data_IF_336361698060
#
_entry.id   IF_336361698060
#
_cell.length_a   1.000
_cell.length_b   1.000
_cell.length_c   1.000
_cell.angle_alpha   90.00
_cell.angle_beta   90.00
_cell.angle_gamma   90.00
#
_symmetry.space_group_name_H-M   'P 1'
#
loop_
_entity.id
_entity.type
_entity.pdbx_description
1 polymer ?
#
# COMPACT_ATOMS: atom_id res chain seq x y z
N UNK A 1 16.28 41.70 30.81
CA UNK A 1 15.02 42.44 29.77
C UNK A 1 14.79 41.13 29.33
N UNK A 2 14.11 40.62 29.03
CA UNK A 2 13.62 39.10 27.98
C UNK A 2 13.30 40.18 26.38
N UNK A 3 13.17 39.05 25.66
CA UNK A 3 12.42 39.42 24.67
C UNK A 3 11.39 38.35 24.41
N UNK A 4 10.67 39.01 23.59
CA UNK A 4 9.07 37.95 23.35
C UNK A 4 9.15 37.77 22.17
N UNK A 5 9.25 36.93 21.34
CA UNK A 5 9.03 36.67 19.87
C UNK A 5 7.65 36.82 19.68
N UNK A 6 6.71 37.50 18.62
CA UNK A 6 5.20 37.54 18.35
C UNK A 6 5.12 37.17 16.71
N UNK A 7 3.78 36.99 15.98
CA UNK A 7 3.43 36.71 14.53
C UNK A 7 2.03 37.06 14.69
N UNK A 8 1.89 37.82 14.13
CA UNK A 8 -0.15 37.97 13.41
C UNK A 8 0.02 37.96 12.36
N UNK A 9 -1.05 37.25 11.34
CA UNK A 9 -1.71 37.77 10.37
C UNK A 9 -3.24 38.04 10.41
N UNK A 10 -2.73 39.04 9.30
CA UNK A 10 -4.06 39.91 9.13
C UNK A 10 -4.11 40.45 7.46
N UNK A 11 -5.55 39.98 7.81
CA UNK A 11 -6.06 39.90 6.15
C UNK A 11 -6.53 41.34 6.13
N UNK A 12 -6.10 42.03 5.05
CA UNK A 12 -6.65 43.61 5.02
C UNK A 12 -5.57 44.12 3.85
N UNK A 13 -6.71 45.45 3.23
CA UNK A 13 -6.40 46.33 2.15
C UNK A 13 -5.48 47.10 2.38
N UNK A 14 -5.24 47.31 3.61
CA UNK A 14 -4.62 48.55 4.37
C UNK A 14 -3.12 48.25 4.13
N UNK A 15 -2.46 49.72 4.53
CA UNK A 15 -0.91 49.54 4.68
C UNK A 15 -0.70 48.76 5.33
N UNK A 16 1.13 48.59 5.39
CA UNK A 16 1.80 47.46 6.75
C UNK A 16 1.44 48.73 8.09
N UNK A 17 1.54 50.21 7.98
CA UNK A 17 2.03 51.27 8.84
C UNK A 17 0.11 51.03 9.56
N UNK A 18 -0.94 51.24 8.86
CA UNK A 18 -2.00 51.36 9.50
C UNK A 18 -2.31 50.10 9.85
N UNK A 19 -2.02 49.04 9.83
CA UNK A 19 -1.99 47.50 10.24
C UNK A 19 -1.06 47.28 11.45
N UNK A 20 -0.14 48.16 11.09
CA UNK A 20 0.57 47.90 12.86
C UNK A 20 0.17 49.05 13.85
N UNK A 21 -0.18 49.84 13.59
CA UNK A 21 -0.92 50.95 14.47
C UNK A 21 -2.37 50.25 14.94
N UNK A 22 -3.32 49.87 14.44
CA UNK A 22 -4.33 48.94 14.87
C UNK A 22 -3.46 47.81 15.71
N UNK A 23 -2.72 46.98 15.58
CA UNK A 23 -2.32 46.22 16.11
C UNK A 23 -1.89 46.47 17.51
N UNK A 24 -1.38 47.23 17.58
CA UNK A 24 -0.72 48.41 18.37
C UNK A 24 -1.86 48.62 19.52
N UNK A 25 -2.84 49.48 19.07
CA UNK A 25 -3.50 49.79 19.84
C UNK A 25 -4.29 48.60 20.58
N UNK A 26 -4.88 47.43 19.82
CA UNK A 26 -5.37 46.18 20.09
C UNK A 26 -4.07 45.80 21.62
N UNK A 27 -2.93 45.60 21.13
CA UNK A 27 -1.98 45.25 22.65
C UNK A 27 -2.21 46.01 23.39
N UNK A 28 -1.65 47.43 22.77
CA UNK A 28 -2.44 48.12 24.24
C UNK A 28 -3.61 48.30 24.72
N UNK A 29 -4.81 48.00 24.51
CA UNK A 29 -5.46 47.93 25.23
C UNK A 29 -5.45 46.47 25.85
N UNK A 30 -5.16 45.16 25.21
CA UNK A 30 -4.77 43.85 26.22
C UNK A 30 -3.93 43.86 27.51
N UNK A 31 -2.95 44.46 26.39
CA UNK A 31 -1.95 44.07 27.69
C UNK A 31 -1.27 45.56 28.69
N UNK A 32 -1.62 46.72 28.25
CA UNK A 32 -1.30 48.08 28.85
C UNK A 32 -0.38 49.06 28.56
N UNK A 33 0.02 49.91 29.44
CA UNK A 33 1.15 51.14 28.33
C UNK A 33 2.42 50.23 29.02
N UNK A 34 2.87 49.36 29.77
CA UNK A 34 3.85 48.78 30.16
C UNK A 34 5.18 48.38 28.85
N UNK A 35 6.16 49.24 28.84
CA UNK A 35 7.39 48.65 28.16
C UNK A 35 8.31 48.23 27.57
N UNK A 36 7.62 47.27 28.62
CA UNK A 36 8.10 45.55 29.09
C UNK A 36 7.25 44.55 28.99
N UNK A 37 5.65 44.99 28.55
CA UNK A 37 4.91 43.82 28.18
C UNK A 37 4.64 42.57 27.16
N UNK A 38 6.06 42.61 26.83
CA UNK A 38 6.31 41.78 25.63
C UNK A 38 5.95 41.47 23.90
N UNK A 39 5.04 42.76 23.92
CA UNK A 39 3.99 42.86 22.45
C UNK A 39 4.33 43.79 21.65
N UNK A 40 3.45 43.85 20.79
CA UNK A 40 3.87 44.37 19.39
C UNK A 40 3.72 45.86 19.72
N UNK A 41 2.71 46.07 20.87
CA UNK A 41 3.36 47.63 21.57
C UNK A 41 4.61 48.53 21.96
N UNK A 42 5.40 47.28 22.26
CA UNK A 42 6.78 47.62 22.76
C UNK A 42 8.13 47.84 21.69
N UNK A 43 7.77 48.00 20.48
CA UNK A 43 8.68 47.59 19.17
C UNK A 43 8.58 49.51 18.80
N UNK A 44 9.92 49.49 17.84
CA UNK A 44 10.30 50.67 17.51
C UNK A 44 9.57 51.28 16.33
N UNK A 45 9.09 50.14 15.85
CA UNK A 45 7.85 50.57 14.84
C UNK A 45 7.74 49.31 13.58
N UNK A 46 7.22 49.72 12.23
CA UNK A 46 7.26 48.30 11.45
C UNK A 46 8.12 48.70 10.08
N UNK A 47 8.67 47.72 9.77
CA UNK A 47 9.19 47.64 8.23
C UNK A 47 8.72 46.52 7.60
N UNK A 48 8.25 47.39 6.82
CA UNK A 48 7.48 46.72 5.65
C UNK A 48 8.44 45.96 4.29
N UNK A 49 8.57 44.75 4.44
CA UNK A 49 9.87 44.29 3.28
C UNK A 49 9.19 44.82 1.92
N UNK A 50 10.07 45.08 0.88
CA UNK A 50 9.84 45.69 -0.20
C UNK A 50 10.04 44.36 -1.33
N UNK A 51 9.32 43.91 -1.10
CA UNK A 51 8.72 42.29 -1.78
C UNK A 51 7.51 41.93 -2.81
N UNK A 52 7.38 41.48 -3.37
CA UNK A 52 6.36 40.97 -4.37
C UNK A 52 5.41 40.17 -3.10
N UNK A 53 4.23 40.38 -3.00
CA UNK A 53 2.88 39.51 -2.37
C UNK A 53 3.26 38.09 -2.53
N UNK A 54 3.73 37.25 -1.75
CA UNK A 54 3.49 35.54 -1.95
C UNK A 54 2.80 34.38 -1.04
N UNK A 55 1.93 33.50 -1.51
CA UNK A 55 1.57 32.46 -0.83
C UNK A 55 1.58 32.68 0.43
N UNK A 56 0.62 32.93 1.05
CA UNK A 56 0.40 32.75 2.97
C UNK A 56 1.76 31.75 3.56
N UNK A 57 1.32 31.02 3.34
CA UNK A 57 2.42 29.31 3.99
C UNK A 57 3.90 30.48 3.36
N UNK A 58 4.15 31.07 1.89
CA UNK A 58 5.61 31.28 2.16
C UNK A 58 5.95 32.43 2.66
N UNK A 59 4.91 33.48 3.02
CA UNK A 59 5.20 34.23 4.04
C UNK A 59 5.59 34.25 5.00
N UNK A 60 4.22 32.92 6.00
CA UNK A 60 5.15 32.43 6.93
C UNK A 60 6.40 31.80 7.10
N UNK A 61 7.06 31.16 6.07
CA UNK A 61 8.32 30.36 6.26
C UNK A 61 8.82 31.86 6.04
N UNK A 62 8.91 32.65 5.56
CA UNK A 62 10.07 33.44 5.44
C UNK A 62 10.01 34.37 6.82
N UNK A 63 8.99 34.43 7.51
CA UNK A 63 8.93 35.32 8.67
C UNK A 63 9.80 34.44 9.57
N UNK A 64 9.53 33.35 9.64
CA UNK A 64 10.28 32.28 10.50
C UNK A 64 11.60 32.24 10.18
N UNK A 65 12.27 32.25 9.01
CA UNK A 65 13.34 32.53 8.52
C UNK A 65 13.93 33.68 8.49
N UNK A 66 13.42 34.52 9.40
CA UNK A 66 14.34 36.14 9.90
C UNK A 66 13.61 36.06 11.03
N UNK A 67 12.90 35.64 11.72
CA UNK A 67 13.30 35.79 13.53
C UNK A 67 14.18 36.16 14.30
N UNK A 68 15.34 35.34 14.00
CA UNK A 68 16.95 35.34 14.34
C UNK A 68 17.45 36.51 14.14
N UNK A 69 17.33 36.92 13.07
CA UNK A 69 17.66 38.30 12.09
C UNK A 69 17.68 39.18 12.85
N UNK A 70 16.43 39.37 13.22
CA UNK A 70 15.58 40.76 14.16
C UNK A 70 16.46 40.89 15.21
N UNK A 71 16.68 42.14 15.87
CA UNK A 71 16.51 42.69 16.96
C UNK A 71 16.02 42.65 17.88
N UNK A 72 15.74 42.94 19.26
CA UNK A 72 15.32 43.68 20.13
C UNK A 72 14.37 44.55 19.66
N UNK A 73 13.10 44.52 19.82
CA UNK A 73 11.94 45.59 19.42
C UNK A 73 11.72 46.04 18.12
N UNK A 74 12.54 44.85 16.79
CA UNK A 74 12.16 45.53 15.44
C UNK A 74 11.19 44.55 15.14
N UNK A 75 10.61 45.00 14.34
CA UNK A 75 8.90 44.02 13.68
C UNK A 75 9.20 44.45 11.90
N UNK A 76 8.83 43.33 11.71
CA UNK A 76 9.02 43.21 9.59
C UNK A 76 7.57 43.30 9.68
N UNK A 77 6.79 42.99 8.55
CA UNK A 77 5.95 43.14 7.51
C UNK A 77 6.23 42.45 6.11
N UNK A 78 5.35 41.48 6.06
CA UNK A 78 5.62 40.62 5.06
C UNK A 78 4.17 40.66 3.88
N UNK A 79 4.11 40.96 2.81
CA UNK A 79 2.62 41.02 2.04
C UNK A 79 2.63 39.44 1.98
N UNK A 80 1.19 39.08 1.45
CA UNK A 80 0.76 37.64 1.21
C UNK A 80 -0.34 37.92 0.27
N UNK A 81 -0.49 37.13 -0.57
CA UNK A 81 -1.83 37.13 -1.84
C UNK A 81 -3.30 36.94 -1.28
N UNK A 82 -4.11 37.47 -1.61
CA UNK A 82 -5.42 36.94 -1.80
C UNK A 82 -5.41 35.73 -1.72
N UNK A 83 -6.10 34.83 -1.07
CA UNK A 83 -5.97 33.41 -1.24
C UNK A 83 -7.70 32.97 -0.85
N UNK A 84 -8.46 32.10 -2.14
CA UNK A 84 -9.10 31.77 -1.14
C UNK A 84 -9.30 30.28 -1.03
N UNK A 85 -9.49 29.52 -0.46
CA UNK A 85 -9.07 28.07 0.57
C UNK A 85 -10.34 27.65 -0.24
N UNK A 86 -10.02 26.48 -0.73
CA UNK A 86 -10.70 25.28 -1.50
C UNK A 86 -11.95 25.06 -0.78
N UNK A 87 -13.23 24.81 -1.16
CA UNK A 87 -14.31 24.39 -0.09
C UNK A 87 -14.08 22.99 -0.70
N UNK A 88 -14.08 22.07 0.23
CA UNK A 88 -14.73 20.42 0.17
C UNK A 88 -15.86 20.41 1.00
N UNK A 89 -16.28 19.16 0.43
CA UNK A 89 -17.21 18.17 1.01
C UNK A 89 -17.02 17.40 2.00
N UNK A 90 -17.71 16.88 2.49
CA UNK A 90 -17.17 15.53 3.34
C UNK A 90 -16.59 14.51 3.14
N UNK A 91 -15.84 13.68 4.18
CA UNK A 91 -14.77 12.77 3.68
C UNK A 91 -16.48 11.67 3.32
N UNK A 92 -16.17 11.04 1.94
CA UNK A 92 -17.07 9.82 1.83
C UNK A 92 -15.81 8.92 1.69
N UNK A 93 -16.43 7.52 2.57
CA UNK A 93 -15.43 6.32 2.44
C UNK A 93 -16.58 5.02 1.32
N UNK A 94 -15.57 4.80 0.30
CA UNK A 94 -16.34 4.13 -0.70
C UNK A 94 -15.41 2.72 -0.63
N UNK A 95 -15.98 1.25 -0.52
CA UNK A 95 -15.51 0.37 -0.70
C UNK A 95 -15.11 -0.26 -2.37
N UNK A 96 -13.96 -0.63 -2.81
CA UNK A 96 -13.99 -1.22 -4.26
C UNK A 96 -13.11 -1.87 -4.58
N UNK A 97 -13.88 -3.04 -5.03
CA UNK A 97 -12.93 -4.66 -5.29
C UNK A 97 -12.70 -4.69 -6.44
N UNK A 98 -10.98 -4.83 -6.53
CA UNK A 98 -10.19 -5.48 -8.10
C UNK A 98 -9.54 -6.39 -8.53
N UNK A 99 -9.23 -6.65 -9.09
CA UNK A 99 -9.60 -7.83 -9.91
C UNK A 99 -7.36 -7.96 -10.28
N UNK A 100 -6.69 -7.51 -9.25
CA UNK A 100 -4.95 -7.03 -9.95
C UNK A 100 -4.12 -8.25 -10.11
N UNK A 101 -3.48 -7.98 -11.03
CA UNK A 101 -1.95 -9.12 -10.86
C UNK A 101 -1.27 -8.39 -9.70
N UNK A 102 -0.37 -9.64 -8.66
CA UNK A 102 0.59 -9.17 -7.90
C UNK A 102 0.81 -7.94 -8.07
N UNK A 103 1.94 -7.73 -9.29
CA UNK A 103 2.96 -6.53 -9.38
C UNK A 103 2.13 -5.46 -9.56
N UNK A 104 0.66 -5.18 -9.92
CA UNK A 104 0.31 -4.43 -9.78
C UNK A 104 -0.02 -3.80 -8.66
N UNK A 105 0.08 -4.36 -7.33
CA UNK A 105 -0.22 -4.12 -6.19
C UNK A 105 0.85 -3.09 -5.52
N UNK A 106 2.00 -3.57 -6.27
CA UNK A 106 3.65 -2.57 -5.72
C UNK A 106 3.15 -1.03 -6.37
N UNK A 107 2.62 -0.93 -7.64
CA UNK A 107 2.92 0.21 -8.08
C UNK A 107 1.49 1.15 -8.10
N UNK A 108 2.17 2.12 -6.80
CA UNK A 108 0.85 3.06 -6.45
C UNK A 108 0.56 3.67 -7.35
N UNK A 109 0.94 4.02 -8.25
CA UNK A 109 0.28 4.79 -9.82
C UNK A 109 -0.51 4.01 -10.61
N UNK A 110 -0.20 2.79 -10.75
CA UNK A 110 -1.23 1.56 -11.39
C UNK A 110 -2.55 1.89 -10.67
N UNK A 111 -2.23 1.19 -9.06
CA UNK A 111 -3.16 0.62 -8.43
C UNK A 111 -4.15 2.20 -8.06
N UNK A 112 -3.91 3.65 -8.38
CA UNK A 112 -4.81 4.37 -8.10
C UNK A 112 -5.27 4.64 -9.01
N UNK A 113 -4.91 4.43 -10.51
CA UNK A 113 -5.68 4.35 -11.76
C UNK A 113 -6.59 3.60 -11.67
N UNK A 114 -6.06 1.96 -11.14
CA UNK A 114 -7.09 1.03 -11.19
C UNK A 114 -8.38 1.35 -10.26
N UNK A 115 -7.91 1.99 -8.75
CA UNK A 115 -9.00 2.79 -7.83
C UNK A 115 -9.76 3.35 -8.57
N UNK A 116 -9.37 4.32 -9.08
CA UNK A 116 -10.30 5.62 -9.88
C UNK A 116 -11.22 5.24 -11.08
N UNK A 117 -10.93 4.06 -11.68
CA UNK A 117 -11.67 3.49 -13.23
C UNK A 117 -12.96 2.61 -12.66
N UNK A 118 -12.84 1.60 -11.47
CA UNK A 118 -13.52 0.54 -10.86
C UNK A 118 -13.98 1.26 -10.07
N UNK A 119 -13.63 2.52 -8.93
CA UNK A 119 -14.74 3.25 -8.39
C UNK A 119 -15.81 4.29 -9.30
N UNK A 120 -15.27 4.66 -10.34
CA UNK A 120 -15.77 5.77 -11.43
C UNK A 120 -15.40 7.30 -10.86
N UNK A 121 -14.66 7.35 -9.70
CA UNK A 121 -14.38 8.62 -9.52
C UNK A 121 -14.43 9.22 -10.73
N UNK A 122 -15.26 10.53 -10.49
CA UNK A 122 -15.04 11.71 -11.73
C UNK A 122 -13.87 12.70 -10.68
N UNK A 123 -13.85 13.30 -11.97
CA UNK A 123 -12.64 14.48 -11.79
C UNK A 123 -12.78 15.37 -10.62
N UNK A 124 -13.62 15.07 -10.35
CA UNK A 124 -14.18 16.22 -9.20
C UNK A 124 -13.92 15.74 -7.92
N UNK A 125 -13.88 14.50 -7.94
CA UNK A 125 -13.56 13.59 -6.64
C UNK A 125 -12.07 13.58 -6.19
N UNK A 126 -11.61 14.08 -5.46
CA UNK A 126 -9.88 14.02 -5.05
C UNK A 126 -10.11 12.92 -4.13
N UNK A 127 -9.43 11.97 -4.66
CA UNK A 127 -8.83 10.67 -3.56
C UNK A 127 -8.15 11.30 -2.56
N UNK A 128 -8.53 11.30 -1.43
CA UNK A 128 -7.48 11.38 -0.37
C UNK A 128 -6.61 10.47 0.60
N UNK A 129 -7.22 9.44 0.83
CA UNK A 129 -6.32 8.15 1.48
C UNK A 129 -6.69 7.16 0.84
N UNK A 130 -6.59 5.67 0.55
CA UNK A 130 -7.25 4.36 0.34
C UNK A 130 -6.19 3.51 1.23
N UNK A 131 -7.11 2.11 1.57
CA UNK A 131 -6.45 1.34 2.54
C UNK A 131 -6.81 -0.03 1.85
N UNK A 132 -6.17 -0.90 2.10
CA UNK A 132 -6.35 -2.46 0.92
C UNK A 132 -7.02 -3.13 2.35
N UNK A 133 -8.20 -3.86 2.35
CA UNK A 133 -8.86 -4.37 3.70
C UNK A 133 -9.05 -5.79 3.70
N UNK A 134 -8.95 -5.79 2.51
CA UNK A 134 -9.08 -7.49 2.15
C UNK A 134 -8.03 -7.60 0.68
N UNK A 135 -7.48 -9.23 0.92
CA UNK A 135 -6.93 -10.08 -0.11
C UNK A 135 -7.26 -11.25 -0.28
N UNK A 136 -7.77 -11.34 -1.55
CA UNK A 136 -8.28 -12.59 -1.48
C UNK A 136 -7.40 -13.61 -3.02
N UNK A 137 -6.70 -14.56 -2.32
CA UNK A 137 -6.00 -15.07 -3.68
C UNK A 137 -6.49 -16.19 -4.78
N UNK A 138 -6.80 -15.70 -5.95
CA UNK A 138 -7.54 -16.44 -6.68
C UNK A 138 -7.08 -18.01 -6.56
N UNK A 139 -7.69 -18.97 -6.45
CA UNK A 139 -7.63 -20.47 -6.33
C UNK A 139 -7.29 -21.04 -7.37
N UNK A 140 -5.99 -21.61 -8.00
CA UNK A 140 -5.35 -21.84 -8.97
C UNK A 140 -6.82 -23.06 -10.08
N UNK A 141 -7.18 -23.03 -10.86
CA UNK A 141 -7.79 -23.90 -11.84
C UNK A 141 -7.02 -24.66 -12.18
N UNK A 142 -7.61 -25.87 -11.73
CA UNK A 142 -6.69 -27.15 -12.32
C UNK A 142 -7.89 -27.95 -13.26
N UNK A 143 -7.03 -28.17 -14.59
CA UNK A 143 -7.60 -28.92 -15.36
C UNK A 143 -6.89 -30.54 -15.93
N UNK A 144 -7.85 -31.54 -15.40
CA UNK A 144 -7.68 -32.43 -15.31
C UNK A 144 -8.00 -33.03 -16.90
N UNK A 145 -7.06 -33.82 -17.60
CA UNK A 145 -6.90 -34.68 -18.79
C UNK A 145 -7.49 -35.93 -18.85
N UNK A 146 -7.85 -36.82 -19.04
CA UNK A 146 -8.03 -38.50 -18.93
C UNK A 146 -7.73 -38.73 -20.44
N UNK A 147 -6.98 -39.04 -20.99
CA UNK A 147 -6.88 -39.45 -22.75
C UNK A 147 -7.67 -41.01 -22.60
N UNK A 148 -8.49 -41.41 -23.78
CA UNK A 148 -9.32 -42.58 -23.95
C UNK A 148 -8.02 -43.62 -24.31
N UNK A 149 -7.66 -43.76 -24.02
CA UNK A 149 -6.37 -45.07 -24.83
C UNK A 149 -6.64 -46.20 -23.75
N UNK A 150 -6.23 -47.62 -24.68
CA UNK A 150 -6.14 -48.54 -23.97
C UNK A 150 -5.63 -48.70 -23.44
N UNK A 151 -5.46 -49.78 -21.83
CA UNK A 151 -4.70 -49.76 -20.61
C UNK A 151 -4.51 -51.18 -20.56
N UNK A 152 -3.72 -51.32 -20.10
CA UNK A 152 -3.00 -52.59 -19.44
C UNK A 152 -3.00 -52.73 -18.23
N UNK A 153 -3.14 -54.00 -17.60
CA UNK A 153 -2.96 -54.03 -16.26
C UNK A 153 -1.92 -55.82 -16.17
N UNK A 154 -0.69 -55.12 -15.43
CA UNK A 154 0.07 -56.51 -15.22
C UNK A 154 -0.01 -56.38 -13.47
N UNK A 155 0.35 -58.24 -13.53
CA UNK A 155 0.71 -58.12 -11.54
C UNK A 155 2.10 -58.52 -11.45
N UNK A 156 2.23 -58.19 -10.21
CA UNK A 156 3.71 -58.16 -9.84
C UNK A 156 3.79 -58.70 -8.52
N UNK A 157 4.86 -59.80 -8.33
CA UNK A 157 5.16 -60.13 -7.20
C UNK A 157 6.16 -59.53 -6.14
N UNK A 158 5.64 -58.86 -4.97
CA UNK A 158 6.40 -57.67 -3.94
C UNK A 158 6.45 -58.60 -2.78
N UNK A 159 7.61 -58.73 -2.65
CA UNK A 159 8.57 -59.14 -1.35
C UNK A 159 8.91 -58.03 -0.16
N UNK A 160 9.20 -58.20 0.80
CA UNK A 160 8.84 -57.37 1.71
C UNK A 160 10.12 -56.06 1.95
N UNK A 161 11.22 -56.90 1.40
CA UNK A 161 12.14 -56.12 1.08
C UNK A 161 12.00 -55.20 -0.60
N UNK A 162 11.12 -55.18 -1.09
CA UNK A 162 11.27 -54.50 -2.45
C UNK A 162 10.43 -53.30 -2.10
N UNK A 163 11.47 -51.74 -2.27
CA UNK A 163 11.20 -50.61 -2.20
C UNK A 163 11.42 -49.77 -2.68
N UNK A 164 11.21 -50.17 -4.06
CA UNK A 164 10.83 -50.01 -5.65
C UNK A 164 10.06 -50.20 -6.04
N UNK A 165 9.24 -48.96 -7.24
CA UNK A 165 7.86 -50.37 -8.64
C UNK A 165 8.81 -51.09 -9.05
N UNK A 166 8.00 -52.21 -9.26
CA UNK A 166 8.50 -53.34 -9.89
C UNK A 166 9.23 -52.72 -11.25
N UNK A 167 9.66 -52.66 -12.29
CA UNK A 167 10.54 -52.84 -13.47
C UNK A 167 8.96 -53.50 -14.31
N UNK A 168 8.12 -52.60 -15.50
CA UNK A 168 7.22 -53.16 -16.27
C UNK A 168 7.22 -54.31 -17.02
N UNK A 169 8.50 -54.89 -17.36
CA UNK A 169 8.99 -56.09 -18.17
C UNK A 169 8.83 -57.09 -17.22
N UNK A 170 8.39 -57.25 -15.62
CA UNK A 170 8.71 -57.81 -15.21
C UNK A 170 7.33 -58.35 -14.48
N UNK A 171 5.92 -57.60 -14.90
CA UNK A 171 4.80 -58.23 -14.66
C UNK A 171 4.33 -59.17 -15.32
N UNK A 172 3.69 -60.23 -14.99
CA UNK A 172 2.50 -61.27 -15.45
C UNK A 172 1.42 -60.59 -15.86
N UNK A 173 0.81 -61.29 -17.23
CA UNK A 173 -0.29 -60.59 -17.76
C UNK A 173 -1.79 -61.27 -16.76
N UNK A 174 -1.57 -62.40 -15.80
CA UNK A 174 -2.81 -62.67 -15.34
C UNK A 174 -2.03 -63.12 -13.56
N UNK A 175 -3.49 -62.36 -12.69
CA UNK A 175 -3.26 -62.92 -11.22
C UNK A 175 -2.84 -64.40 -11.23
N UNK A 176 -3.43 -65.48 -12.15
CA UNK A 176 -3.19 -66.64 -11.88
C UNK A 176 -1.56 -67.22 -12.56
N UNK A 177 -1.15 -66.00 -13.38
CA UNK A 177 0.55 -66.25 -13.35
C UNK A 177 1.50 -65.91 -12.53
N UNK A 178 1.19 -64.92 -11.94
CA UNK A 178 1.87 -64.40 -10.75
C UNK A 178 1.65 -65.08 -9.70
N UNK A 179 0.65 -66.30 -9.37
CA UNK A 179 0.61 -67.05 -8.47
C UNK A 179 1.68 -68.27 -8.52
N UNK A 180 1.30 -68.69 -9.61
CA UNK A 180 1.95 -69.82 -9.98
C UNK A 180 3.45 -69.53 -10.21
N UNK A 181 3.70 -68.35 -10.31
CA UNK A 181 5.28 -67.61 -9.96
C UNK A 181 6.28 -67.38 -8.53
N UNK A 182 5.10 -67.44 -7.43
CA UNK A 182 5.44 -66.67 -6.43
C UNK A 182 5.94 -68.37 -5.37
N UNK A 183 6.38 -69.57 -6.07
CA UNK A 183 7.38 -70.53 -5.03
C UNK A 183 8.69 -70.02 -5.28
N UNK A 184 8.70 -69.52 -6.92
CA UNK A 184 10.36 -69.56 -7.45
C UNK A 184 10.55 -68.28 -7.41
N UNK A 185 9.77 -66.64 -7.47
CA UNK A 185 9.94 -65.51 -6.62
C UNK A 185 10.69 -65.71 -4.98
N UNK A 186 10.09 -66.70 -4.34
CA UNK A 186 10.02 -66.39 -2.61
C UNK A 186 11.65 -67.19 -2.27
N UNK A 187 11.62 -68.30 -3.27
CA UNK A 187 13.06 -69.09 -3.41
C UNK A 187 14.29 -68.18 -3.68
N UNK A 188 13.92 -67.37 -4.95
CA UNK A 188 15.02 -66.54 -4.84
C UNK A 188 15.34 -65.50 -3.87
N UNK A 189 14.70 -65.02 -3.55
CA UNK A 189 14.69 -63.74 -2.38
C UNK A 189 15.06 -64.38 -1.17
N UNK A 190 14.89 -65.61 -0.92
CA UNK A 190 15.72 -66.44 0.17
C UNK A 190 16.60 -66.76 0.18
N UNK A 191 17.07 -66.90 -1.19
CA UNK A 191 18.72 -67.70 -1.68
C UNK A 191 19.82 -65.91 -1.53
N UNK A 192 19.16 -65.23 -1.64
CA UNK A 192 19.86 -63.91 -1.60
C UNK A 192 19.92 -63.26 -0.25
N UNK A 193 18.72 -63.45 0.40
CA UNK A 193 18.89 -63.03 1.91
C UNK A 193 19.72 -63.84 2.83
N UNK A 194 20.47 -62.99 3.32
CA UNK A 194 20.92 -64.47 4.50
C UNK A 194 19.84 -65.65 5.29
N UNK A 195 20.26 -66.34 5.39
CA UNK A 195 18.93 -67.39 6.24
C UNK A 195 18.40 -67.01 7.29
N UNK A 196 17.88 -66.22 7.65
CA UNK A 196 17.09 -65.71 8.77
C UNK A 196 15.78 -66.88 9.21
N UNK A 197 15.53 -67.69 9.78
CA UNK A 197 14.64 -68.62 9.97
C UNK A 197 13.32 -67.77 10.68
N UNK A 198 12.31 -67.46 9.49
CA UNK A 198 11.01 -66.56 9.31
C UNK A 198 10.25 -66.53 8.51
N UNK A 199 9.01 -66.31 8.54
CA UNK A 199 7.67 -66.39 7.44
C UNK A 199 8.61 -65.00 7.16
N UNK A 200 7.88 -64.92 5.80
CA UNK A 200 8.14 -63.86 4.96
C UNK A 200 7.13 -63.56 4.14
N UNK A 201 6.26 -62.69 4.15
CA UNK A 201 5.06 -61.93 3.68
C UNK A 201 5.15 -61.52 2.10
N UNK A 202 4.67 -62.28 0.88
CA UNK A 202 4.34 -62.00 -0.36
C UNK A 202 2.99 -61.29 -0.44
N UNK A 203 3.30 -59.78 -1.56
CA UNK A 203 1.83 -59.63 -1.93
C UNK A 203 2.00 -59.85 -3.58
N UNK A 204 1.04 -59.84 -4.22
CA UNK A 204 0.61 -59.97 -5.48
C UNK A 204 -0.12 -58.42 -5.89
N UNK A 205 0.27 -57.59 -6.63
CA UNK A 205 -0.30 -56.65 -6.69
C UNK A 205 -0.52 -56.32 -7.69
N UNK A 206 -1.40 -55.51 -8.39
CA UNK A 206 -1.65 -54.73 -10.33
C UNK A 206 -1.70 -53.03 -10.34
N UNK A 207 -0.48 -53.09 -11.33
CA UNK A 207 -0.46 -52.13 -11.84
C UNK A 207 -1.07 -52.19 -13.07
N UNK A 208 -1.54 -50.51 -13.11
CA UNK A 208 -2.45 -50.42 -14.53
C UNK A 208 -1.36 -49.31 -15.24
N UNK A 209 -1.22 -49.45 -16.53
CA UNK A 209 -0.71 -48.57 -16.83
C UNK A 209 -1.77 -48.18 -18.64
N UNK A 210 -1.24 -46.78 -19.46
CA UNK A 210 -1.72 -47.37 -20.54
C UNK A 210 -0.92 -47.70 -21.46
N UNK A 211 -1.21 -48.79 -22.95
CA UNK A 211 -0.64 -49.74 -23.47
C UNK A 211 0.08 -49.03 -24.50
N UNK A 212 0.60 -47.41 -24.50
CA UNK A 212 1.10 -46.68 -25.07
C UNK A 212 2.24 -46.62 -24.40
N UNK A 213 2.41 -46.21 -22.73
CA UNK A 213 3.31 -45.81 -21.84
C UNK A 213 3.21 -44.50 -21.49
N UNK A 214 1.94 -43.98 -21.98
CA UNK A 214 1.51 -42.48 -21.47
C UNK A 214 1.18 -42.60 -20.35
N UNK A 215 0.96 -41.37 -19.09
CA UNK A 215 0.23 -40.92 -18.08
C UNK A 215 -0.96 -41.72 -17.93
N UNK A 216 -1.92 -42.05 -17.22
CA UNK A 216 -3.42 -42.43 -16.94
C UNK A 216 -4.19 -41.02 -17.40
N UNK A 217 -3.79 -39.85 -16.21
CA UNK A 217 -4.18 -38.27 -16.12
C UNK A 217 -2.89 -37.90 -16.59
N UNK A 218 -3.26 -37.10 -17.09
CA UNK A 218 -2.68 -35.53 -16.95
C UNK A 218 -3.29 -34.69 -16.93
N UNK A 219 -2.69 -33.63 -15.15
CA UNK A 219 -3.59 -32.42 -14.64
C UNK A 219 -2.31 -30.96 -14.96
N UNK A 220 -3.14 -30.14 -15.43
CA UNK A 220 -2.52 -28.96 -15.68
C UNK A 220 -2.87 -27.88 -14.95
N UNK A 221 -2.24 -27.54 -13.31
CA UNK A 221 -2.92 -26.78 -13.02
C UNK A 221 -2.52 -25.03 -13.64
N UNK A 222 -4.10 -24.13 -13.85
CA UNK A 222 -3.27 -23.40 -14.20
C UNK A 222 -3.51 -22.28 -13.27
N UNK A 223 -2.53 -21.22 -12.48
CA UNK A 223 -2.91 -20.16 -11.43
C UNK A 223 -3.21 -19.44 -12.70
N UNK A 224 -4.37 -18.64 -12.00
CA UNK A 224 -4.25 -16.47 -12.48
C UNK A 224 -3.65 -16.19 -11.52
N UNK A 225 -2.15 -15.42 -11.35
CA UNK A 225 -1.78 -14.73 -11.27
C UNK A 225 -2.69 -13.19 -10.33
N UNK A 226 -3.85 -13.75 -10.60
CA UNK A 226 -4.80 -12.51 -10.11
C UNK A 226 -5.50 -13.01 -8.96
N UNK A 227 -4.90 -11.33 -7.94
CA UNK A 227 -5.82 -11.42 -6.14
C UNK A 227 -7.00 -10.49 -6.01
N UNK A 228 -7.66 -11.03 -5.89
CA UNK A 228 -9.05 -9.86 -5.42
C UNK A 228 -8.76 -8.91 -4.29
N UNK A 229 -8.75 -7.85 -4.87
CA UNK A 229 -8.51 -6.81 -2.93
C UNK A 229 -9.59 -6.05 -2.96
N UNK A 230 -9.93 -5.45 -1.87
CA UNK A 230 -11.18 -4.67 -1.73
C UNK A 230 -10.41 -3.25 -0.90
N UNK A 231 -10.33 -2.20 -1.48
CA UNK A 231 -10.00 -1.44 -0.96
C UNK A 231 -10.69 -0.38 -0.30
N UNK A 232 -10.81 0.33 0.92
CA UNK A 232 -11.73 1.11 1.62
C UNK A 232 -10.79 2.43 0.93
N UNK A 233 -11.39 3.12 0.70
CA UNK A 233 -11.33 4.67 -0.16
C UNK A 233 -12.07 5.96 0.08
N UNK A 234 -10.75 6.90 0.85
CA UNK A 234 -11.52 8.00 1.32
C UNK A 234 -11.76 9.22 0.32
N UNK A 235 -12.80 9.59 -0.27
CA UNK A 235 -12.86 10.54 -0.87
C UNK A 235 -13.58 11.70 -1.01
N UNK A 236 -13.46 12.74 -1.66
CA UNK A 236 -14.19 14.14 -1.73
C UNK A 236 -14.61 14.63 -2.54
N UNK A 237 -15.65 15.97 -2.38
CA UNK A 237 -15.66 16.49 -3.68
C UNK A 237 -15.39 17.96 -3.26
N UNK A 238 -14.54 18.44 -4.41
CA UNK A 238 -14.13 20.01 -4.69
C UNK A 238 -15.53 20.42 -5.01
N UNK A 239 -15.61 21.37 -3.81
CA UNK A 239 -17.07 22.29 -4.32
C UNK A 239 -16.77 23.57 -4.70
N UNK A 240 -15.34 23.93 -4.52
CA UNK A 240 -14.83 25.47 -5.18
C UNK A 240 -13.54 25.18 -4.91
N UNK A 241 -12.14 25.34 -6.10
CA UNK A 241 -11.19 25.29 -5.91
C UNK A 241 -10.59 26.16 -5.33
N UNK A 242 -9.39 26.10 -4.67
CA UNK A 242 -8.72 26.57 -4.36
C UNK A 242 -8.01 27.35 -5.55
N UNK A 243 -8.22 29.08 -5.15
CA UNK A 243 -7.73 30.32 -5.94
C UNK A 243 -6.78 30.80 -5.68
N UNK A 244 -5.28 31.49 -5.95
CA UNK A 244 -4.81 32.47 -5.72
C UNK A 244 -4.79 33.57 -6.32
N UNK A 245 -5.23 34.28 -5.94
CA UNK A 245 -5.45 35.89 -6.22
C UNK A 245 -3.92 36.59 -6.54
N UNK A 246 -4.10 37.75 -7.85
CA UNK A 246 -3.09 38.91 -7.75
C UNK A 246 -2.85 39.57 -7.14
N UNK A 247 -3.47 39.74 -5.89
CA UNK A 247 -4.13 41.35 -5.31
C UNK A 247 -3.55 40.99 -3.92
N UNK A 248 -2.84 41.79 -2.79
CA UNK A 248 -2.50 42.25 -1.45
C UNK A 248 -4.11 41.59 -0.63
N UNK A 249 -3.64 40.04 -0.22
CA UNK A 249 -4.17 39.46 0.86
C UNK A 249 -4.46 40.42 2.46
N UNK A 250 -3.31 40.93 2.41
CA UNK A 250 -2.94 41.05 4.17
C UNK A 250 -0.88 40.66 4.45
N UNK A 251 -1.21 41.42 5.44
CA UNK A 251 0.35 41.40 5.85
C UNK A 251 0.81 40.21 7.19
N UNK A 252 1.62 39.53 7.29
CA UNK A 252 2.47 38.52 7.99
C UNK A 252 3.24 39.41 8.78
N UNK A 253 2.97 39.76 10.23
CA UNK A 253 3.66 41.13 11.15
C UNK A 253 4.37 40.39 12.24
N UNK A 254 5.41 40.26 12.07
CA UNK A 254 6.83 39.20 12.94
C UNK A 254 7.37 39.94 13.90
N UNK A 255 8.22 39.83 15.12
CA UNK A 255 8.96 40.58 15.84
C UNK A 255 9.44 40.23 17.23
N UNK A 256 9.87 41.42 17.90
CA UNK A 256 10.37 40.68 19.06
C UNK A 256 10.02 41.77 20.40
N UNK A 257 8.89 41.88 20.94
CA UNK A 257 8.59 42.59 21.77
C UNK A 257 9.26 42.74 23.14
N UNK A 258 9.60 44.05 23.95
CA UNK A 258 10.29 43.60 25.15
C UNK A 258 9.47 42.83 26.25
N UNK A 259 10.10 42.29 26.64
CA UNK A 259 10.15 41.94 28.10
C UNK A 259 11.39 41.52 29.13
#
# INVERSE_FOLDING_TARGET
MGAEYFRQQVATTASASDTYDMLVDGARHEFGYDSYNGSISTTEGIKALNIKPMPLDDAIRLAESRYDSLAKRECEAIPFLKETKAMRDAVQVVNVTLDLKESELQDQTSLLAAIRKAGKFGKDLEITEFHRTNVQEVIPRVTVSVPRETTETLYFIMGPRISMMPKWDKGYPTQAAARAALDAAARQELTYSCPITGESSFEVIAITRRSSGKALLSAKATVRNLVQATFSVSTRKVLTPAEMGTELGGWVIHGWGAS
#
